data_IF_217016416967
#
_entry.id   IF_217016416967
#
_cell.length_a   1.000
_cell.length_b   1.000
_cell.length_c   1.000
_cell.angle_alpha   90.00
_cell.angle_beta   90.00
_cell.angle_gamma   90.00
#
_symmetry.space_group_name_H-M   'P 1'
#
loop_
_entity.id
_entity.type
_entity.pdbx_description
1 polymer ?
#
# COMPACT_ATOMS: atom_id res chain seq x y z
N UNK A 1 0.48 14.22 -19.57
CA UNK A 1 1.58 15.28 -19.78
C UNK A 1 1.14 16.50 -18.85
N UNK A 2 2.06 17.17 -18.28
CA UNK A 2 2.94 16.83 -17.61
C UNK A 2 3.68 16.99 -16.07
N UNK A 3 4.85 16.16 -16.44
CA UNK A 3 6.07 15.79 -15.43
C UNK A 3 6.92 17.13 -14.96
N UNK A 4 8.02 17.36 -14.14
CA UNK A 4 8.83 18.26 -14.64
C UNK A 4 9.89 17.92 -15.72
N UNK A 5 10.50 18.73 -16.43
CA UNK A 5 10.96 18.42 -18.08
C UNK A 5 11.89 17.68 -18.06
N UNK A 6 11.83 16.02 -17.27
CA UNK A 6 12.76 15.13 -17.69
C UNK A 6 13.84 15.44 -18.91
N UNK A 7 14.52 15.39 -18.83
CA UNK A 7 15.47 15.65 -20.42
C UNK A 7 15.02 13.98 -21.27
N UNK A 8 14.67 14.45 -22.77
CA UNK A 8 14.70 13.44 -23.91
C UNK A 8 15.87 12.62 -23.84
N UNK A 9 15.95 11.66 -24.15
CA UNK A 9 17.10 10.48 -24.48
C UNK A 9 17.94 11.22 -25.33
N UNK A 10 18.90 11.32 -25.36
CA UNK A 10 20.16 11.69 -26.44
C UNK A 10 20.55 10.79 -27.26
N UNK A 11 20.75 9.61 -27.07
CA UNK A 11 20.98 8.49 -27.88
C UNK A 11 19.50 8.17 -28.42
N UNK A 12 20.08 7.89 -30.32
CA UNK A 12 18.86 7.54 -31.06
C UNK A 12 18.55 6.10 -30.69
N UNK A 13 19.16 5.36 -29.93
CA UNK A 13 18.51 4.36 -29.71
C UNK A 13 17.64 3.89 -28.34
N UNK A 14 18.28 5.18 -27.14
CA UNK A 14 17.50 5.20 -25.94
C UNK A 14 16.33 6.17 -27.11
N UNK A 15 16.17 6.64 -27.75
CA UNK A 15 15.03 7.22 -28.42
C UNK A 15 13.95 6.25 -29.07
N UNK A 16 14.39 4.98 -29.40
CA UNK A 16 13.37 4.22 -30.18
C UNK A 16 13.32 3.21 -29.13
N UNK A 17 14.03 3.18 -28.14
CA UNK A 17 13.44 2.06 -27.20
C UNK A 17 12.12 2.90 -26.16
N UNK A 18 12.28 4.42 -25.74
CA UNK A 18 11.39 5.25 -25.41
C UNK A 18 10.41 5.32 -26.08
N UNK A 19 9.97 5.38 -27.45
CA UNK A 19 9.05 5.05 -28.40
C UNK A 19 8.37 3.41 -27.81
N UNK A 20 8.76 2.68 -28.33
CA UNK A 20 8.37 1.43 -27.63
C UNK A 20 8.04 0.96 -26.36
N UNK A 21 8.59 1.10 -25.16
CA UNK A 21 7.79 1.15 -24.11
C UNK A 21 6.51 2.05 -23.92
N UNK A 22 6.75 3.30 -24.95
CA UNK A 22 5.15 4.50 -24.56
C UNK A 22 4.36 3.44 -25.13
N UNK A 23 4.71 2.70 -26.42
CA UNK A 23 3.37 2.40 -27.21
C UNK A 23 3.09 0.83 -26.13
N UNK A 24 4.05 0.39 -25.49
CA UNK A 24 3.41 -0.98 -24.30
C UNK A 24 2.71 -0.40 -22.97
N UNK A 25 2.84 1.11 -22.62
CA UNK A 25 2.46 1.46 -21.94
C UNK A 25 0.95 1.95 -22.17
N UNK A 26 0.71 2.46 -23.32
CA UNK A 26 -0.47 3.06 -23.65
C UNK A 26 -1.36 1.75 -23.68
N UNK A 27 -0.54 0.47 -24.43
CA UNK A 27 -1.23 -0.74 -24.24
C UNK A 27 -1.87 -1.13 -23.25
N UNK A 28 -1.09 -1.14 -22.17
CA UNK A 28 -1.29 -1.28 -20.58
C UNK A 28 -2.55 -0.56 -20.25
N UNK A 29 -2.74 0.92 -20.75
CA UNK A 29 -3.50 1.70 -19.82
C UNK A 29 -5.27 0.62 -20.56
N UNK A 30 -4.66 0.52 -22.10
CA UNK A 30 -6.12 0.69 -22.88
C UNK A 30 -6.84 -0.68 -22.26
N UNK A 31 -5.72 -1.52 -21.67
CA UNK A 31 -6.30 -2.65 -20.83
C UNK A 31 -7.26 -2.24 -19.87
N UNK A 32 -6.54 -1.62 -18.93
CA UNK A 32 -6.76 -1.33 -17.53
C UNK A 32 -8.32 -0.74 -17.97
N UNK A 33 -8.64 0.31 -18.91
CA UNK A 33 -9.88 0.83 -19.15
C UNK A 33 -10.94 0.19 -19.50
N UNK A 34 -10.46 -0.90 -20.13
CA UNK A 34 -11.64 -2.21 -20.47
C UNK A 34 -12.46 -2.80 -19.73
N UNK A 35 -13.37 -2.92 -19.14
CA UNK A 35 -14.15 -3.15 -18.26
C UNK A 35 -15.34 -4.10 -18.87
N UNK A 36 -15.10 -4.46 -20.14
CA UNK A 36 -16.17 -5.32 -20.79
C UNK A 36 -16.09 -6.84 -20.23
N UNK A 37 -14.77 -7.60 -20.27
CA UNK A 37 -14.42 -8.63 -19.46
C UNK A 37 -13.51 -8.35 -18.51
N UNK A 38 -12.95 -9.29 -17.86
CA UNK A 38 -11.86 -9.43 -17.03
C UNK A 38 -10.66 -9.53 -17.25
N UNK A 39 -9.88 -9.36 -17.14
CA UNK A 39 -8.51 -9.26 -17.42
C UNK A 39 -7.72 -10.44 -17.30
N UNK A 40 -7.15 -11.04 -18.49
CA UNK A 40 -6.62 -12.60 -18.43
C UNK A 40 -4.80 -12.50 -18.72
N UNK A 41 -3.75 -13.29 -17.97
CA UNK A 41 -2.65 -13.75 -18.25
C UNK A 41 -1.66 -13.54 -19.75
N UNK A 42 -2.79 -14.06 -20.65
CA UNK A 42 -2.65 -13.83 -21.83
C UNK A 42 -2.62 -13.17 -22.44
N UNK A 43 -3.61 -11.81 -21.81
CA UNK A 43 -3.41 -10.94 -22.46
C UNK A 43 -2.08 -9.24 -21.55
N UNK A 44 -1.98 -10.31 -20.53
CA UNK A 44 -0.49 -9.49 -19.99
C UNK A 44 0.86 -9.89 -20.11
N UNK A 45 0.84 -11.19 -19.92
CA UNK A 45 2.43 -11.98 -20.11
C UNK A 45 3.01 -11.43 -21.12
N UNK A 46 2.78 -11.22 -22.73
CA UNK A 46 3.35 -10.48 -23.60
C UNK A 46 3.55 -9.19 -23.76
N UNK A 47 2.89 -8.55 -23.11
CA UNK A 47 3.49 -6.79 -22.32
C UNK A 47 4.36 -6.95 -21.45
N UNK A 48 4.26 -7.91 -20.55
CA UNK A 48 5.50 -8.13 -19.46
C UNK A 48 6.96 -8.39 -20.60
N UNK A 49 6.84 -9.48 -21.55
CA UNK A 49 7.80 -9.89 -22.21
C UNK A 49 8.51 -9.07 -22.74
N UNK A 50 7.85 -7.94 -23.89
CA UNK A 50 8.03 -7.05 -24.55
C UNK A 50 8.95 -6.03 -23.45
N UNK A 51 8.53 -5.75 -22.30
CA UNK A 51 8.91 -4.70 -21.57
C UNK A 51 10.78 -5.09 -21.30
N UNK A 52 10.66 -7.00 -20.82
CA UNK A 52 11.86 -7.00 -20.26
C UNK A 52 12.74 -6.82 -21.70
N UNK A 53 12.59 -7.33 -22.82
CA UNK A 53 13.42 -7.06 -24.06
C UNK A 53 13.75 -5.73 -24.21
N UNK A 54 13.31 -4.58 -23.79
CA UNK A 54 13.32 -3.50 -23.95
C UNK A 54 14.35 -3.12 -23.03
N UNK A 55 14.55 -3.59 -21.77
CA UNK A 55 15.49 -3.42 -20.16
C UNK A 55 16.56 -4.39 -21.52
N UNK A 56 16.30 -5.54 -21.83
CA UNK A 56 17.79 -5.64 -22.10
C UNK A 56 18.45 -5.39 -22.86
N UNK A 57 17.57 -4.43 -23.90
CA UNK A 57 18.13 -3.43 -25.29
C UNK A 57 18.90 -1.78 -24.00
N UNK A 58 18.00 -1.40 -23.61
CA UNK A 58 18.44 0.20 -22.56
C UNK A 58 19.98 -0.48 -21.98
N UNK A 59 20.04 -1.70 -21.11
CA UNK A 59 20.84 -1.75 -20.36
C UNK A 59 22.31 -2.62 -21.07
N UNK A 60 22.37 -3.05 -22.69
CA UNK A 60 22.87 -3.02 -23.58
C UNK A 60 23.86 -1.65 -23.99
N UNK A 61 22.71 -0.80 -24.26
CA UNK A 61 22.96 0.56 -24.95
C UNK A 61 23.96 1.51 -23.68
N UNK A 62 23.24 1.42 -22.41
CA UNK A 62 23.50 2.01 -21.30
C UNK A 62 25.30 1.63 -21.46
N UNK A 63 25.65 0.20 -21.83
CA UNK A 63 26.88 -0.27 -21.11
C UNK A 63 27.64 0.05 -22.06
N UNK A 64 27.79 0.82 -23.25
CA UNK A 64 28.37 0.72 -24.33
C UNK A 64 28.84 2.16 -24.33
N UNK A 65 27.70 3.35 -23.95
CA UNK A 65 27.83 5.16 -23.87
C UNK A 65 28.29 5.04 -22.39
N UNK A 66 28.42 4.42 -21.38
CA UNK A 66 28.82 4.91 -19.70
C UNK A 66 27.85 5.79 -19.54
N UNK A 67 26.54 5.93 -20.14
CA UNK A 67 25.64 7.02 -20.18
C UNK A 67 25.04 6.46 -18.30
N UNK A 68 24.97 7.09 -17.18
CA UNK A 68 24.00 6.28 -16.00
C UNK A 68 22.97 7.44 -15.35
N UNK A 69 22.74 8.88 -16.38
CA UNK A 69 21.91 9.76 -16.20
C UNK A 69 20.61 9.82 -16.03
N UNK A 70 19.53 9.69 -15.50
CA UNK A 70 18.19 9.39 -15.30
C UNK A 70 17.61 10.39 -16.28
N UNK A 71 16.53 10.07 -17.49
CA UNK A 71 16.15 10.41 -18.57
C UNK A 71 14.56 10.16 -19.13
N UNK A 72 14.19 10.79 -19.84
CA UNK A 72 12.37 10.26 -20.40
C UNK A 72 12.42 8.69 -19.91
N UNK A 73 13.05 7.81 -20.43
CA UNK A 73 13.32 6.20 -20.90
C UNK A 73 12.90 5.63 -19.61
N UNK A 74 13.51 6.03 -18.78
CA UNK A 74 13.44 5.83 -17.22
C UNK A 74 12.06 5.88 -16.41
N UNK A 75 11.71 6.60 -16.57
CA UNK A 75 10.13 7.27 -16.08
C UNK A 75 9.10 6.83 -16.78
N UNK A 76 9.26 6.42 -17.93
CA UNK A 76 8.24 5.77 -19.52
C UNK A 76 8.46 4.11 -18.68
N UNK A 77 9.55 3.17 -18.43
CA UNK A 77 10.08 2.39 -17.79
C UNK A 77 9.52 1.84 -16.42
N UNK A 78 9.56 2.65 -15.51
CA UNK A 78 8.63 2.61 -14.16
C UNK A 78 7.34 2.73 -14.37
N UNK A 79 6.92 3.76 -15.28
CA UNK A 79 5.72 3.40 -15.90
C UNK A 79 5.22 2.15 -16.10
N UNK A 80 5.80 1.70 -16.49
CA UNK A 80 5.30 0.18 -17.34
C UNK A 80 5.38 -0.74 -16.00
N UNK A 81 6.39 -0.63 -15.35
CA UNK A 81 6.49 -1.77 -14.16
C UNK A 81 5.69 -1.55 -13.25
N UNK A 82 5.37 -0.25 -12.86
CA UNK A 82 4.31 0.17 -11.68
C UNK A 82 2.75 -0.90 -12.53
N UNK A 83 2.28 -0.36 -13.36
CA UNK A 83 1.35 -0.95 -14.50
C UNK A 83 1.61 -2.42 -14.41
N UNK A 84 2.32 -3.14 -14.84
CA UNK A 84 2.39 -4.68 -14.94
C UNK A 84 2.19 -5.46 -13.99
N UNK A 85 2.71 -4.90 -12.75
CA UNK A 85 2.82 -4.75 -11.30
C UNK A 85 1.52 -4.65 -10.58
N UNK A 86 0.71 -3.96 -10.80
CA UNK A 86 -0.43 -3.87 -10.30
C UNK A 86 -1.84 -5.07 -11.45
N UNK A 87 -1.30 -5.16 -12.79
CA UNK A 87 -1.72 -6.05 -13.52
C UNK A 87 -1.68 -7.44 -13.25
N UNK A 88 -0.63 -7.75 -12.56
CA UNK A 88 0.08 -8.90 -12.03
C UNK A 88 -0.96 -9.62 -11.04
N UNK A 89 -1.01 -8.35 -9.88
CA UNK A 89 -2.09 -8.60 -8.73
C UNK A 89 -3.24 -8.98 -9.16
N UNK A 90 -3.95 -8.39 -10.14
CA UNK A 90 -5.65 -7.74 -10.55
C UNK A 90 -5.35 -9.35 -11.39
N UNK A 91 -4.52 -10.41 -11.95
CA UNK A 91 -4.60 -11.33 -12.38
C UNK A 91 -4.06 -12.91 -11.44
N UNK A 92 -4.20 -12.62 -10.57
CA UNK A 92 -3.92 -13.30 -9.04
C UNK A 92 -2.37 -13.93 -9.70
N UNK A 93 -1.12 -13.56 -10.02
CA UNK A 93 0.18 -13.93 -10.02
C UNK A 93 0.90 -13.24 -8.62
N UNK A 94 0.36 -12.79 -7.41
CA UNK A 94 0.80 -12.12 -6.23
C UNK A 94 2.44 -12.60 -5.93
N UNK A 95 2.56 -13.49 -6.06
CA UNK A 95 3.58 -14.44 -5.68
C UNK A 95 4.78 -14.04 -6.45
N UNK A 96 5.14 -13.46 -7.71
CA UNK A 96 5.81 -13.71 -8.65
C UNK A 96 6.25 -11.94 -8.91
N UNK A 97 7.65 -12.28 -8.74
CA UNK A 97 8.67 -11.22 -8.78
C UNK A 97 8.06 -9.68 -9.47
N UNK A 98 7.12 -9.38 -10.61
CA UNK A 98 6.55 -8.50 -10.98
C UNK A 98 5.71 -8.00 -10.03
N UNK A 99 5.04 -8.91 -9.70
CA UNK A 99 3.96 -8.23 -8.61
C UNK A 99 4.27 -7.08 -7.25
N UNK A 100 5.52 -7.54 -7.43
CA UNK A 100 6.08 -6.80 -6.08
C UNK A 100 6.55 -5.39 -6.29
N UNK A 101 6.82 -4.78 -7.65
CA UNK A 101 7.27 -3.93 -7.84
C UNK A 101 6.41 -1.73 -7.75
N UNK A 102 4.98 -2.62 -7.91
CA UNK A 102 4.60 -1.16 -6.83
C UNK A 102 4.31 -0.91 -5.16
N UNK A 103 4.57 -2.50 -5.41
CA UNK A 103 5.10 -2.02 -4.02
C UNK A 103 6.02 -1.83 -3.33
N UNK A 104 7.52 -1.96 -3.71
CA UNK A 104 8.51 -1.78 -3.61
C UNK A 104 8.46 -0.06 -3.66
N UNK A 105 8.11 0.33 -4.59
CA UNK A 105 7.81 1.80 -4.98
C UNK A 105 7.21 2.30 -4.06
N UNK A 106 6.15 2.21 -3.87
CA UNK A 106 5.14 3.02 -2.42
C UNK A 106 5.84 2.27 -1.32
N UNK A 107 6.57 1.46 -1.02
CA UNK A 107 7.46 1.53 0.22
C UNK A 107 8.39 2.61 0.39
N UNK A 108 8.96 2.70 -0.65
CA UNK A 108 10.04 3.75 -0.36
C UNK A 108 9.87 4.72 -0.77
N UNK A 109 8.94 5.12 -1.11
CA UNK A 109 8.11 6.72 -0.55
C UNK A 109 7.72 6.60 0.20
N UNK A 110 7.05 5.84 1.13
CA UNK A 110 6.56 5.85 2.29
C UNK A 110 7.92 6.42 3.76
N UNK A 111 8.93 5.71 3.15
CA UNK A 111 10.23 5.93 4.22
C UNK A 111 10.71 7.24 4.12
N UNK A 112 10.67 7.54 2.55
CA UNK A 112 11.17 9.01 2.02
C UNK A 112 10.19 10.15 3.32
N UNK A 113 8.86 9.59 2.61
CA UNK A 113 8.08 10.80 3.60
C UNK A 113 8.44 10.53 5.28
N UNK A 114 8.25 9.01 6.07
CA UNK A 114 8.45 8.64 7.35
C UNK A 114 10.39 9.83 7.97
N UNK A 115 11.05 9.67 6.87
CA UNK A 115 12.30 10.41 7.25
C UNK A 115 12.58 12.12 7.16
N UNK A 116 11.26 12.29 6.33
CA UNK A 116 11.39 14.11 5.76
C UNK A 116 10.54 14.51 6.90
N UNK A 117 9.45 13.68 7.46
CA UNK A 117 8.91 13.92 8.39
C UNK A 117 9.39 13.93 9.99
N UNK A 118 9.99 12.89 9.96
CA UNK A 118 10.23 12.16 11.42
C UNK A 118 8.94 11.98 12.43
N UNK A 119 7.97 11.27 11.37
CA UNK A 119 6.51 10.88 12.02
C UNK A 119 6.31 9.84 11.86
N UNK A 120 6.76 8.75 13.17
CA UNK A 120 6.93 7.20 13.16
C UNK A 120 6.72 6.95 14.12
N UNK A 121 6.33 5.43 14.40
CA UNK A 121 7.03 4.58 15.21
C UNK A 121 7.36 3.03 15.19
N UNK A 122 7.81 2.48 16.34
CA UNK A 122 8.00 0.86 16.30
C UNK A 122 7.13 0.36 15.41
N UNK A 123 6.12 0.26 15.74
CA UNK A 123 4.81 -0.59 14.79
C UNK A 123 4.72 -0.19 13.31
N UNK A 124 4.98 0.85 12.63
CA UNK A 124 4.77 0.94 11.40
C UNK A 124 6.04 1.03 10.68
N UNK A 125 7.53 1.00 11.55
CA UNK A 125 8.28 0.57 11.33
C UNK A 125 8.41 -1.10 10.80
N UNK A 126 8.03 -1.76 11.81
CA UNK A 126 7.88 -3.18 11.78
C UNK A 126 6.93 -3.82 10.69
N UNK A 127 5.79 -3.24 10.20
CA UNK A 127 5.22 -3.42 9.31
C UNK A 127 5.77 -3.52 8.15
N UNK A 128 6.63 -2.69 8.03
CA UNK A 128 6.95 -2.23 6.14
C UNK A 128 8.39 -3.38 6.50
N UNK A 129 8.89 -3.55 7.22
CA UNK A 129 10.15 -4.52 7.89
C UNK A 129 9.22 -6.11 7.10
N UNK A 130 8.44 -6.36 7.92
CA UNK A 130 7.89 -7.97 7.38
C UNK A 130 7.62 -7.60 6.21
N UNK A 131 7.02 -6.62 5.46
CA UNK A 131 5.90 -6.67 3.95
C UNK A 131 7.50 -6.66 3.47
N UNK A 132 8.69 -6.25 3.33
CA UNK A 132 9.71 -6.18 2.92
C UNK A 132 10.88 -7.48 2.86
N UNK A 133 10.59 -8.54 4.09
CA UNK A 133 10.91 -9.76 3.77
C UNK A 133 10.39 -10.68 3.38
N UNK A 134 8.59 -10.48 2.93
CA UNK A 134 8.41 -11.04 2.02
C UNK A 134 8.48 -10.88 0.89
N UNK A 135 8.72 -9.56 -0.05
CA UNK A 135 9.05 -9.47 -1.16
C UNK A 135 10.32 -10.11 -1.30
N UNK A 136 11.13 -10.17 -0.03
CA UNK A 136 12.61 -10.58 -0.61
C UNK A 136 12.63 -12.47 -0.85
N UNK A 137 11.46 -12.78 -0.01
CA UNK A 137 11.43 -14.08 0.08
C UNK A 137 10.78 -14.37 -1.52
N UNK A 138 9.66 -13.64 -2.09
CA UNK A 138 8.99 -13.92 -3.54
C UNK A 138 10.31 -13.57 -4.63
N UNK A 139 10.97 -12.78 -4.48
CA UNK A 139 12.36 -12.82 -5.14
C UNK A 139 12.62 -13.27 -5.58
N UNK A 140 13.48 -14.22 -4.30
CA UNK A 140 14.55 -15.59 -4.07
C UNK A 140 13.70 -16.73 -4.19
N UNK A 141 12.45 -17.04 -4.19
CA UNK A 141 11.75 -17.97 -4.62
C UNK A 141 11.73 -17.76 -6.41
N UNK A 142 11.65 -17.13 -6.80
CA UNK A 142 11.66 -16.78 -8.23
C UNK A 142 13.22 -17.16 -8.99
N UNK A 143 13.82 -16.72 -8.30
CA UNK A 143 15.47 -17.47 -8.38
C UNK A 143 15.92 -18.51 -8.13
N UNK A 144 15.18 -19.77 -7.31
CA UNK A 144 15.71 -21.16 -7.17
C UNK A 144 14.88 -22.41 -7.90
N UNK A 145 14.12 -21.83 -8.70
CA UNK A 145 12.81 -23.02 -9.50
C UNK A 145 13.38 -23.27 -10.62
N UNK A 146 14.04 -24.11 -11.41
CA UNK A 146 14.29 -24.15 -12.42
C UNK A 146 13.34 -23.66 -13.79
N UNK A 147 11.87 -23.88 -13.41
CA UNK A 147 11.07 -23.48 -14.78
C UNK A 147 10.77 -22.03 -14.03
N UNK A 148 11.28 -21.54 -13.31
CA UNK A 148 10.93 -19.92 -13.15
C UNK A 148 12.07 -19.07 -13.75
N UNK A 149 13.18 -18.96 -13.71
CA UNK A 149 14.35 -19.19 -14.63
C UNK A 149 13.88 -18.72 -16.14
N UNK A 150 13.18 -19.41 -16.55
CA UNK A 150 12.79 -19.32 -18.03
C UNK A 150 11.71 -18.49 -17.94
N UNK A 151 10.93 -17.70 -17.20
CA UNK A 151 9.78 -17.15 -16.93
C UNK A 151 9.91 -15.86 -16.32
N UNK A 152 10.95 -15.72 -15.33
CA UNK A 152 11.71 -14.40 -14.76
C UNK A 152 12.83 -14.19 -15.31
N UNK A 153 12.99 -12.36 -15.73
CA UNK A 153 14.16 -11.97 -16.24
C UNK A 153 15.03 -11.58 -15.07
N UNK A 154 16.17 -12.17 -15.37
CA UNK A 154 17.46 -11.72 -14.64
C UNK A 154 17.68 -10.27 -14.12
N UNK A 155 17.12 -9.11 -15.80
CA UNK A 155 17.39 -7.86 -15.23
C UNK A 155 16.51 -7.12 -14.37
N UNK A 156 14.99 -7.98 -14.33
CA UNK A 156 13.89 -7.72 -13.76
C UNK A 156 14.62 -7.95 -12.15
N UNK A 157 14.73 -8.63 -12.14
CA UNK A 157 15.47 -9.41 -10.66
C UNK A 157 16.43 -8.73 -10.22
N UNK A 158 17.22 -8.93 -10.97
CA UNK A 158 18.64 -7.42 -10.21
C UNK A 158 17.98 -6.21 -10.16
N UNK A 159 16.80 -5.48 -10.86
CA UNK A 159 16.26 -3.99 -10.47
C UNK A 159 15.92 -4.18 -9.30
N UNK A 160 14.38 -5.61 -8.99
CA UNK A 160 13.64 -5.32 -7.74
C UNK A 160 15.18 -5.91 -6.56
N UNK A 161 15.42 -6.41 -6.98
CA UNK A 161 16.86 -6.53 -5.19
C UNK A 161 17.42 -5.05 -5.08
N UNK A 162 17.82 -4.49 -6.05
CA UNK A 162 18.24 -3.40 -5.75
C UNK A 162 17.57 -2.45 -5.35
N UNK A 163 16.32 -2.42 -5.43
CA UNK A 163 15.06 -1.23 -5.12
C UNK A 163 14.60 -1.89 -3.38
N UNK A 164 14.99 -3.33 -3.21
CA UNK A 164 14.81 -3.63 -1.86
C UNK A 164 15.85 -3.46 -0.92
N UNK A 165 16.91 -3.93 -1.51
CA UNK A 165 18.08 -3.43 -0.63
C UNK A 165 18.05 -1.79 -0.42
N UNK A 166 17.73 -1.03 -0.51
CA UNK A 166 17.47 0.64 -1.17
C UNK A 166 16.25 0.60 -0.05
N UNK A 167 15.34 0.10 0.14
CA UNK A 167 14.18 0.63 1.56
C UNK A 167 14.86 -0.20 2.51
N UNK A 168 15.46 -1.68 2.71
CA UNK A 168 15.80 -1.77 3.61
C UNK A 168 16.96 -0.84 4.46
N UNK A 169 18.16 -0.02 3.54
CA UNK A 169 19.07 0.70 4.41
C UNK A 169 18.26 1.84 4.84
N UNK A 170 17.35 2.42 4.27
CA UNK A 170 16.44 3.54 4.45
C UNK A 170 15.62 3.10 5.75
N UNK A 171 15.27 1.81 6.06
CA UNK A 171 14.13 1.35 7.46
C UNK A 171 15.07 1.31 8.50
N UNK A 172 16.91 0.41 7.86
CA UNK A 172 17.45 0.55 9.36
C UNK A 172 17.99 1.73 9.63
N UNK A 173 18.21 2.87 8.77
CA UNK A 173 18.81 4.29 9.58
C UNK A 173 17.72 4.65 10.06
N UNK A 174 15.95 4.27 10.17
CA UNK A 174 15.09 5.02 11.14
C UNK A 174 14.87 4.23 12.26
N UNK A 175 15.26 2.48 11.86
CA UNK A 175 14.99 1.85 13.17
C UNK A 175 15.90 2.43 13.91
N UNK A 176 17.76 2.59 13.76
CA UNK A 176 18.76 3.23 14.67
C UNK A 176 18.31 4.05 15.17
N UNK A 177 17.86 5.21 14.34
CA UNK A 177 17.50 6.39 15.37
C UNK A 177 16.53 6.05 16.72
N UNK A 178 15.21 5.41 16.39
CA UNK A 178 14.52 4.83 17.45
C UNK A 178 15.35 4.21 18.37
N UNK A 179 16.11 3.29 17.93
CA UNK A 179 17.01 2.58 18.73
C UNK A 179 17.69 3.77 20.11
N UNK A 180 18.14 4.68 19.36
CA UNK A 180 18.39 5.65 19.95
C UNK A 180 17.71 6.86 20.95
N UNK A 181 16.53 6.02 21.25
CA UNK A 181 15.82 6.61 22.06
C UNK A 181 15.40 5.55 23.21
N UNK A 182 15.67 6.05 24.81
CA UNK A 182 15.95 5.43 25.75
C UNK A 182 14.11 4.52 26.11
N UNK A 183 14.34 3.75 26.30
CA UNK A 183 13.19 3.10 26.99
C UNK A 183 11.40 3.86 27.50
N UNK A 184 12.17 4.98 28.52
CA UNK A 184 10.96 5.45 29.21
C UNK A 184 10.14 6.48 28.30
N UNK A 185 11.66 6.98 27.09
CA UNK A 185 11.12 7.81 26.16
C UNK A 185 10.51 7.70 25.14
N UNK A 186 10.62 6.27 24.82
CA UNK A 186 9.79 5.45 23.59
C UNK A 186 8.48 5.52 23.65
N UNK A 187 7.86 5.66 24.84
CA UNK A 187 6.09 5.12 25.02
C UNK A 187 5.84 6.96 25.06
N UNK A 188 7.09 7.98 25.14
CA UNK A 188 6.23 9.19 25.35
C UNK A 188 6.15 9.78 23.49
N UNK A 189 7.36 9.35 22.64
CA UNK A 189 7.54 9.62 21.54
C UNK A 189 6.60 8.87 20.85
N UNK A 190 5.45 7.57 21.05
CA UNK A 190 4.42 7.05 20.62
C UNK A 190 3.33 7.83 20.82
N UNK A 191 3.16 8.32 21.95
CA UNK A 191 2.06 8.82 22.52
C UNK A 191 1.98 10.49 21.72
N UNK A 192 3.09 11.09 21.62
CA UNK A 192 3.34 12.22 20.74
C UNK A 192 3.25 11.98 19.60
N UNK A 193 3.17 10.85 18.79
CA UNK A 193 3.24 10.91 17.53
C UNK A 193 1.85 10.05 17.02
N UNK A 194 1.23 9.66 18.13
CA UNK A 194 -0.16 9.96 18.13
C UNK A 194 -1.05 10.85 17.81
N UNK A 195 -0.96 11.60 19.42
CA UNK A 195 -1.80 13.48 19.11
C UNK A 195 -0.91 13.97 17.85
N UNK A 196 -0.23 14.10 17.42
CA UNK A 196 0.02 14.59 15.96
C UNK A 196 -0.70 14.05 14.61
N UNK A 197 -0.38 13.11 14.62
CA UNK A 197 -1.39 12.10 13.67
C UNK A 197 -3.00 12.74 14.02
N UNK A 198 -3.58 12.88 14.99
CA UNK A 198 -5.02 12.48 15.24
C UNK A 198 -5.02 14.54 14.49
N UNK A 199 -4.04 15.57 15.74
CA UNK A 199 -4.25 16.44 15.19
C UNK A 199 -4.48 16.62 13.68
N UNK A 200 -3.50 16.68 12.80
CA UNK A 200 -3.11 16.52 11.47
C UNK A 200 -4.52 16.11 10.76
N UNK A 201 -5.25 14.84 11.04
CA UNK A 201 -6.63 14.10 10.63
C UNK A 201 -7.60 15.62 11.21
N UNK A 202 -7.71 15.67 12.50
CA UNK A 202 -8.46 16.78 12.75
C UNK A 202 -8.48 17.97 11.86
N UNK A 203 -7.79 18.58 11.42
CA UNK A 203 -6.86 19.92 10.51
C UNK A 203 -7.26 19.71 9.12
N UNK A 204 -7.88 18.24 8.46
CA UNK A 204 -8.00 17.85 7.07
C UNK A 204 -9.78 17.34 6.77
N UNK A 205 -10.21 17.50 8.02
CA UNK A 205 -11.74 16.93 8.04
C UNK A 205 -12.92 18.47 7.37
N UNK A 206 -13.93 17.82 7.30
CA UNK A 206 -14.21 18.83 5.84
C UNK A 206 -15.46 19.95 7.06
N UNK A 207 -15.40 19.37 8.35
CA UNK A 207 -15.92 20.24 9.56
C UNK A 207 -14.93 20.28 10.61
N UNK A 208 -14.34 21.39 10.57
CA UNK A 208 -13.14 21.20 11.46
C UNK A 208 -13.55 21.34 13.00
N UNK A 209 -13.24 20.74 13.76
CA UNK A 209 -13.53 21.14 15.20
C UNK A 209 -13.03 21.10 16.64
N UNK A 210 -12.64 22.59 16.85
CA UNK A 210 -11.80 23.64 17.80
C UNK A 210 -11.78 22.72 18.74
N UNK A 211 -12.82 22.13 19.38
CA UNK A 211 -12.97 21.40 20.87
C UNK A 211 -12.04 20.34 20.64
N UNK A 212 -12.30 19.72 19.93
CA UNK A 212 -11.18 17.94 19.56
C UNK A 212 -9.67 18.30 19.48
N UNK A 213 -9.36 19.27 19.16
CA UNK A 213 -7.80 19.85 18.93
C UNK A 213 -7.36 20.09 20.34
N UNK A 214 -8.48 21.21 20.45
CA UNK A 214 -8.17 21.92 22.05
C UNK A 214 -7.96 20.42 22.74
N UNK A 215 -8.62 19.59 22.83
CA UNK A 215 -8.60 18.09 24.14
C UNK A 215 -7.31 17.74 23.68
N UNK A 216 -6.99 17.60 22.43
CA UNK A 216 -5.76 17.06 21.89
C UNK A 216 -4.66 17.98 22.29
N UNK A 217 -4.68 19.12 22.53
CA UNK A 217 -3.22 20.16 22.70
C UNK A 217 -3.49 20.36 24.11
N UNK A 218 -4.09 19.67 25.07
CA UNK A 218 -4.71 19.84 26.87
C UNK A 218 -3.62 18.57 27.02
N UNK A 219 -3.64 17.03 26.20
CA UNK A 219 -2.81 16.06 26.36
C UNK A 219 -1.48 16.00 26.36
N UNK A 220 -1.51 17.03 25.07
CA UNK A 220 0.09 17.51 24.70
C UNK A 220 0.71 18.09 25.76
N UNK A 221 0.13 19.06 26.10
CA UNK A 221 0.54 20.07 27.53
C UNK A 221 0.76 19.16 28.68
N UNK A 222 -0.03 18.05 29.17
CA UNK A 222 0.53 17.13 30.44
C UNK A 222 0.90 16.15 29.97
N UNK A 223 1.78 15.99 28.77
CA UNK A 223 3.07 15.49 28.64
C UNK A 223 3.83 16.04 28.69
N UNK A 224 4.17 17.44 28.33
CA UNK A 224 4.72 18.71 28.89
C UNK A 224 5.32 18.99 30.32
N UNK A 225 4.40 18.85 30.88
CA UNK A 225 4.52 18.88 32.58
C UNK A 225 5.19 17.98 32.98
N UNK A 226 5.88 16.79 32.61
CA UNK A 226 6.64 15.78 32.83
C UNK A 226 8.10 16.54 32.83
N UNK A 227 8.47 17.24 31.69
CA UNK A 227 9.81 17.95 31.64
C UNK A 227 10.26 18.88 32.99
N UNK A 228 11.14 18.50 32.92
CA UNK A 228 12.41 19.68 34.12
C UNK A 228 13.12 20.04 33.45
N UNK A 229 12.33 21.49 33.76
CA UNK A 229 13.86 22.33 32.95
C UNK A 229 13.81 22.30 31.73
N UNK A 230 13.11 22.56 30.95
CA UNK A 230 12.52 21.82 29.94
C UNK A 230 13.19 20.53 28.96
N UNK A 231 13.24 19.78 30.23
CA UNK A 231 13.97 18.44 29.44
C UNK A 231 13.06 17.33 29.93
N UNK A 232 12.55 15.95 29.44
CA UNK A 232 12.15 14.59 29.48
C UNK A 232 12.85 14.01 30.26
N UNK A 233 12.74 14.14 31.75
CA UNK A 233 13.97 13.31 32.73
C UNK A 233 13.36 11.51 32.77
N UNK A 234 14.23 10.90 33.22
CA UNK A 234 13.42 9.55 34.13
C UNK A 234 13.08 9.67 35.31
N UNK A 235 12.53 8.56 35.81
CA UNK A 235 11.99 8.96 37.62
C UNK A 235 12.68 8.81 38.20
N UNK A 236 13.97 8.96 38.12
CA UNK A 236 15.58 9.05 39.04
C UNK A 236 15.93 10.17 38.73
N UNK A 237 15.45 11.05 37.71
CA UNK A 237 16.07 12.26 37.59
C UNK A 237 17.14 12.53 36.52
N UNK A 238 17.05 11.07 36.24
CA UNK A 238 18.48 11.30 35.20
C UNK A 238 17.98 11.60 33.67
N UNK A 239 18.64 12.02 33.13
CA UNK A 239 18.68 12.53 31.19
C UNK A 239 18.89 11.16 30.55
N UNK A 240 17.59 10.19 29.66
CA UNK A 240 17.51 9.49 29.09
C UNK A 240 17.76 9.63 27.74
N UNK A 241 18.94 8.98 26.86
CA UNK A 241 19.30 8.91 25.59
C UNK A 241 18.12 9.62 24.91
N UNK A 242 18.04 10.44 23.68
CA UNK A 242 17.29 10.58 22.40
C UNK A 242 16.20 11.85 23.37
N UNK A 243 16.40 12.17 24.62
CA UNK A 243 15.59 13.66 25.26
C UNK A 243 15.59 14.98 24.15
N UNK A 244 16.69 15.02 23.62
CA UNK A 244 16.92 16.15 22.55
C UNK A 244 15.77 16.07 21.47
N UNK A 245 15.66 14.76 20.89
CA UNK A 245 15.09 14.60 19.80
C UNK A 245 13.46 14.53 20.37
N UNK A 246 13.45 13.78 21.53
CA UNK A 246 11.70 14.02 21.87
C UNK A 246 11.40 15.67 22.53
N UNK A 247 12.11 16.11 22.96
CA UNK A 247 11.93 18.05 23.08
C UNK A 247 11.78 18.37 21.88
N UNK A 248 12.61 18.42 21.17
CA UNK A 248 11.83 18.81 19.79
C UNK A 248 10.84 18.20 19.10
N UNK A 249 10.52 17.04 19.29
CA UNK A 249 9.29 16.28 19.07
C UNK A 249 8.11 17.51 19.52
N UNK A 250 8.02 17.27 20.86
CA UNK A 250 7.26 17.91 21.71
C UNK A 250 7.08 19.17 20.98
N UNK A 251 8.17 20.39 20.59
CA UNK A 251 7.84 21.41 20.60
C UNK A 251 7.13 21.77 19.40
N UNK A 252 7.51 20.80 18.43
CA UNK A 252 7.14 20.58 17.31
C UNK A 252 5.48 20.43 17.41
N UNK A 253 4.77 19.51 18.01
CA UNK A 253 3.46 19.12 17.99
C UNK A 253 3.13 20.54 18.59
N UNK A 254 3.37 20.81 19.57
CA UNK A 254 2.88 22.22 20.17
C UNK A 254 2.83 23.14 19.26
N UNK A 255 3.60 23.84 18.61
CA UNK A 255 3.76 24.48 17.42
C UNK A 255 2.78 24.16 16.54
N UNK A 256 2.23 22.87 16.38
CA UNK A 256 1.53 22.19 14.83
C UNK A 256 0.23 22.32 15.50
N UNK A 257 0.20 22.36 17.46
CA UNK A 257 -1.61 22.51 17.68
C UNK A 257 -1.72 23.90 17.78
N UNK A 258 -1.14 25.18 18.04
CA UNK A 258 -1.44 26.45 17.78
C UNK A 258 -1.98 26.97 16.30
N UNK A 259 -0.92 26.52 15.51
CA UNK A 259 -1.30 26.77 13.92
C UNK A 259 -2.53 26.49 13.33
N UNK A 260 -2.87 25.07 13.59
CA UNK A 260 -4.11 24.28 13.33
C UNK A 260 -5.40 25.07 14.19
N UNK A 261 -5.38 25.53 15.54
CA UNK A 261 -5.95 26.12 16.24
C UNK A 261 -6.41 27.51 15.55
N UNK A 262 -5.18 28.27 14.90
CA UNK A 262 -5.30 29.79 14.37
C UNK A 262 -6.17 29.35 12.94
N UNK A 263 -5.74 28.92 12.53
CA UNK A 263 -6.11 27.98 11.03
C UNK A 263 -7.34 27.62 10.80
N UNK A 264 -7.45 26.49 11.22
CA UNK A 264 -8.97 25.70 11.38
C UNK A 264 -9.35 25.95 10.68
N UNK A 265 -8.26 24.86 9.52
CA UNK A 265 -8.54 24.38 7.98
C UNK A 265 -8.95 24.80 7.29
N UNK A 266 -8.56 26.50 7.21
CA UNK A 266 -8.54 27.34 6.17
C UNK A 266 -7.19 27.37 5.01
N UNK A 267 -7.50 26.97 4.10
CA UNK A 267 -6.40 26.91 2.87
C UNK A 267 -6.81 28.07 1.96
N UNK A 268 -5.38 28.69 1.58
CA UNK A 268 -5.42 29.90 1.14
C UNK A 268 -5.50 29.84 -0.86
N UNK A 269 -6.11 30.64 -1.23
CA UNK A 269 -7.05 30.17 -2.95
C UNK A 269 -5.57 29.56 -3.46
N UNK A 270 -4.74 29.96 -3.12
CA UNK A 270 -3.75 30.04 -4.80
C UNK A 270 -2.99 28.14 -4.24
N UNK A 271 -3.42 27.48 -3.20
CA UNK A 271 -3.26 26.50 -3.08
C UNK A 271 -4.23 25.62 -2.87
N UNK A 272 -5.29 25.43 -3.10
CA UNK A 272 -6.66 25.13 -3.64
C UNK A 272 -6.79 23.98 -4.51
N UNK A 273 -6.06 24.37 -5.65
CA UNK A 273 -6.42 23.00 -6.74
C UNK A 273 -5.15 21.96 -6.26
N UNK A 274 -4.13 22.05 -5.52
CA UNK A 274 -3.49 21.12 -4.86
C UNK A 274 -4.23 20.46 -3.68
N UNK A 275 -4.60 21.03 -3.19
CA UNK A 275 -5.11 20.54 -1.63
C UNK A 275 -6.33 19.62 -2.01
N UNK A 276 -7.32 20.06 -2.81
CA UNK A 276 -8.68 19.69 -2.70
C UNK A 276 -8.40 18.30 -3.54
N UNK A 277 -7.33 18.34 -4.93
CA UNK A 277 -6.71 16.80 -5.31
C UNK A 277 -5.99 16.17 -4.42
N UNK A 278 -5.28 16.60 -3.58
CA UNK A 278 -5.11 15.73 -2.54
C UNK A 278 -6.56 14.93 -1.61
N UNK A 279 -7.37 16.05 -0.95
CA UNK A 279 -8.68 15.43 -0.22
C UNK A 279 -9.32 14.56 -0.94
N UNK A 280 -9.88 14.50 -2.15
CA UNK A 280 -10.62 13.75 -2.93
C UNK A 280 -10.01 12.51 -2.91
N UNK A 281 -8.53 12.57 -3.35
CA UNK A 281 -8.02 11.33 -3.77
C UNK A 281 -7.89 10.51 -2.19
N UNK A 282 -7.47 11.31 -1.02
CA UNK A 282 -7.70 10.77 0.08
C UNK A 282 -8.80 10.15 0.53
N UNK A 283 -10.38 10.85 0.18
CA UNK A 283 -11.56 10.70 0.72
C UNK A 283 -12.21 9.22 -0.42
N UNK A 284 -11.77 9.19 -1.31
CA UNK A 284 -11.97 7.99 -2.89
C UNK A 284 -11.44 6.85 -1.93
N UNK A 285 -9.71 6.98 -1.66
CA UNK A 285 -9.17 5.89 -1.07
C UNK A 285 -10.27 5.05 0.81
N UNK A 286 -10.03 6.31 0.95
CA UNK A 286 -10.64 5.49 2.33
C UNK A 286 -12.63 5.23 2.67
N UNK A 287 -12.99 5.98 1.74
CA UNK A 287 -14.30 4.76 0.83
C UNK A 287 -14.28 3.90 0.44
N UNK A 288 -13.50 3.45 -0.25
CA UNK A 288 -12.76 2.25 -1.03
C UNK A 288 -12.82 1.27 0.29
N UNK A 289 -11.47 1.92 1.21
CA UNK A 289 -10.91 1.09 2.46
C UNK A 289 -11.94 0.32 3.32
N UNK A 290 -13.17 1.53 3.38
CA UNK A 290 -14.59 1.24 4.25
C UNK A 290 -15.51 0.05 3.75
N UNK A 291 -15.47 0.27 2.57
CA UNK A 291 -16.77 -0.35 1.89
C UNK A 291 -16.34 -1.91 0.93
N UNK A 292 -15.21 -2.08 1.15
CA UNK A 292 -14.80 -3.23 0.25
C UNK A 292 -14.81 -3.10 -1.02
N UNK A 293 -14.59 -2.00 -1.78
CA UNK A 293 -15.01 -1.92 -3.13
C UNK A 293 -14.76 -3.34 -3.85
N UNK A 294 -15.82 -4.19 -4.04
CA UNK A 294 -15.99 -5.09 -5.02
C UNK A 294 -15.81 -4.85 -6.44
N UNK A 295 -15.66 -3.68 -7.27
CA UNK A 295 -15.62 -3.41 -8.21
C UNK A 295 -14.15 -2.52 -8.70
N UNK A 296 -13.65 -2.58 -7.53
CA UNK A 296 -11.97 -2.23 -7.68
C UNK A 296 -11.08 -2.95 -8.39
N UNK A 297 -10.39 -3.12 -9.41
CA UNK A 297 -9.57 -3.41 -9.77
C UNK A 297 -7.72 -3.21 -9.10
N UNK A 298 -6.93 -3.80 -8.75
CA UNK A 298 -5.47 -3.11 -8.45
C UNK A 298 -5.15 -2.14 -9.41
N UNK A 299 -4.91 -2.85 -10.55
CA UNK A 299 -4.79 -1.52 -11.97
C UNK A 299 -5.35 0.19 -11.52
N UNK A 300 -6.65 0.13 -10.56
CA UNK A 300 -6.95 1.55 -11.03
C UNK A 300 -6.13 2.28 -9.54
N UNK A 301 -5.49 1.64 -8.58
CA UNK A 301 -4.56 2.42 -7.82
C UNK A 301 -3.70 3.18 -8.85
N UNK A 302 -3.16 2.52 -9.57
CA UNK A 302 -1.99 3.05 -10.78
C UNK A 302 -2.54 5.21 -11.00
N UNK A 303 -3.86 5.19 -11.15
CA UNK A 303 -4.86 6.59 -10.97
C UNK A 303 -4.06 7.53 -9.98
N UNK A 304 -4.53 7.31 -8.79
CA UNK A 304 -4.25 7.61 -7.87
C UNK A 304 -2.60 7.97 -6.99
N UNK A 305 -2.29 6.40 -7.70
CA UNK A 305 -0.15 6.62 -7.93
C UNK A 305 -0.04 7.67 -8.93
N UNK A 306 -0.14 7.73 -9.89
CA UNK A 306 0.31 8.53 -10.91
C UNK A 306 0.01 10.41 -10.50
N UNK A 307 -1.22 10.39 -9.32
CA UNK A 307 -2.07 11.82 -9.17
C UNK A 307 -0.68 12.29 -8.31
N UNK A 308 -0.64 11.19 -7.13
CA UNK A 308 0.38 11.80 -6.02
C UNK A 308 1.84 11.76 -6.21
N UNK A 309 2.39 10.97 -6.99
CA UNK A 309 3.63 10.98 -7.73
C UNK A 309 3.71 12.35 -8.38
N UNK A 310 2.94 13.09 -9.18
CA UNK A 310 2.70 14.06 -9.98
C UNK A 310 3.01 15.44 -9.02
N UNK A 311 2.08 15.70 -7.75
CA UNK A 311 2.12 16.31 -6.33
C UNK A 311 3.58 16.12 -5.75
N UNK A 312 3.89 15.54 -5.04
CA UNK A 312 4.86 14.79 -4.69
C UNK A 312 6.25 15.29 -5.49
N UNK A 313 6.79 15.12 -6.78
CA UNK A 313 7.99 15.36 -7.54
C UNK A 313 7.86 16.79 -7.92
N UNK A 314 6.76 17.51 -7.80
CA UNK A 314 6.17 19.03 -8.52
C UNK A 314 6.87 19.78 -6.91
N UNK A 315 7.31 18.92 -5.77
CA UNK A 315 8.08 19.81 -4.61
C UNK A 315 9.71 20.32 -5.14
N UNK A 316 9.87 21.06 -4.68
CA UNK A 316 11.11 21.51 -4.30
C UNK A 316 12.05 21.77 -3.27
N UNK A 317 12.75 21.20 -2.86
CA UNK A 317 13.94 21.38 -1.37
C UNK A 317 12.50 20.56 -0.39
N UNK A 318 11.51 20.02 -0.60
CA UNK A 318 10.70 19.11 0.20
C UNK A 318 9.54 19.92 0.25
N UNK A 319 9.62 21.65 -0.52
CA UNK A 319 8.15 22.56 -0.13
C UNK A 319 7.30 22.75 -1.95
N UNK A 320 6.11 23.17 -1.35
CA UNK A 320 5.73 23.41 -2.82
C UNK A 320 5.72 24.70 -3.05
N UNK A 321 5.73 24.92 -4.43
CA UNK A 321 5.87 26.25 -4.92
C UNK A 321 4.31 26.78 -5.80
N UNK A 322 4.29 27.90 -5.74
CA UNK A 322 2.86 28.17 -6.02
C UNK A 322 3.23 29.10 -7.74
N UNK A 323 1.84 29.51 -8.57
CA UNK A 323 2.43 29.78 -9.81
C UNK A 323 3.47 30.97 -10.47
N UNK A 324 3.43 31.45 -8.87
CA UNK A 324 4.76 32.54 -8.87
C UNK A 324 6.01 32.39 -8.19
N UNK A 325 6.14 30.90 -8.11
CA UNK A 325 7.39 30.18 -7.56
C UNK A 325 7.24 30.74 -5.73
N UNK A 326 6.55 30.86 -5.16
CA UNK A 326 7.15 31.25 -3.64
C UNK A 326 6.92 29.68 -3.17
N UNK A 327 7.28 29.69 -2.15
CA UNK A 327 7.18 28.51 -1.17
C UNK A 327 6.17 28.30 -0.41
N UNK A 328 5.17 27.55 -0.34
CA UNK A 328 3.83 27.19 0.96
C UNK A 328 4.48 27.54 2.12
N UNK A 329 3.70 28.39 3.35
CA UNK A 329 4.09 28.29 4.26
C UNK A 329 4.21 26.83 5.26
N UNK A 330 4.66 26.76 5.91
CA UNK A 330 4.70 25.81 7.40
C UNK A 330 3.54 24.98 7.43
N UNK A 331 2.49 25.61 7.17
CA UNK A 331 1.13 24.93 7.71
C UNK A 331 0.71 23.93 6.67
N UNK A 332 0.52 24.62 5.15
CA UNK A 332 -0.22 24.25 3.52
C UNK A 332 1.07 23.27 3.53
N UNK A 333 2.04 23.66 3.60
CA UNK A 333 3.39 22.69 3.42
C UNK A 333 2.90 21.32 4.12
N UNK A 334 2.64 21.10 5.67
CA UNK A 334 2.91 20.32 6.16
C UNK A 334 1.54 19.56 5.96
N UNK A 335 0.03 20.77 6.14
CA UNK A 335 -0.98 20.00 5.52
C UNK A 335 -1.07 19.02 4.95
N UNK A 336 -0.44 19.62 3.15
CA UNK A 336 -0.31 18.38 2.26
C UNK A 336 0.46 17.04 2.15
N UNK A 337 1.78 17.65 2.62
CA UNK A 337 2.49 15.83 3.17
C UNK A 337 1.98 15.39 4.23
N UNK A 338 0.96 15.58 4.95
CA UNK A 338 0.36 14.52 5.83
C UNK A 338 -1.02 14.10 4.73
N UNK A 339 -1.25 14.78 3.76
CA UNK A 339 -2.47 14.22 2.76
C UNK A 339 -1.84 13.39 2.43
N UNK A 340 -0.61 13.94 1.33
CA UNK A 340 -0.37 12.56 0.19
C UNK A 340 0.24 11.11 0.85
N UNK A 341 1.03 11.36 1.87
CA UNK A 341 1.56 10.13 3.30
C UNK A 341 0.34 9.55 3.45
N UNK A 342 -0.82 9.95 3.88
CA UNK A 342 -2.16 9.32 4.00
C UNK A 342 -2.75 8.39 2.69
N UNK A 343 -2.67 9.48 1.74
CA UNK A 343 -3.06 8.28 0.13
C UNK A 343 -2.01 7.27 0.01
N UNK A 344 -0.70 7.31 0.12
CA UNK A 344 0.34 6.50 0.38
C UNK A 344 -0.32 5.15 1.05
N UNK A 345 -0.19 5.73 2.19
CA UNK A 345 -0.38 4.70 3.15
C UNK A 345 -1.92 3.61 3.04
N UNK A 346 -3.37 4.23 2.09
CA UNK A 346 -4.20 3.71 1.99
C UNK A 346 -4.03 2.39 0.51
N UNK A 347 -2.99 2.88 -0.19
CA UNK A 347 -2.61 2.50 -1.79
C UNK A 347 -1.71 1.73 -1.62
N UNK A 348 -0.57 1.33 -0.51
CA UNK A 348 0.20 0.47 0.27
C UNK A 348 -0.42 -0.63 0.75
N UNK A 349 -1.53 -0.44 1.76
CA UNK A 349 -2.70 -1.34 2.06
C UNK A 349 -3.37 -2.06 1.68
N UNK A 350 -3.80 -1.20 0.18
CA UNK A 350 -4.77 -2.18 -1.16
C UNK A 350 -4.17 -2.92 -1.19
N UNK A 351 -2.98 -2.59 -1.71
CA UNK A 351 -1.63 -3.67 -2.40
C UNK A 351 -1.29 -4.46 -1.41
N UNK A 352 -1.07 -4.67 -0.20
CA UNK A 352 -1.09 -5.81 0.89
C UNK A 352 -2.21 -6.75 1.09
N UNK A 353 -3.65 -6.14 0.85
CA UNK A 353 -5.10 -6.52 1.05
C UNK A 353 -5.32 -7.82 -0.31
N UNK A 354 -4.42 -7.35 -1.32
CA UNK A 354 -4.70 -7.97 -2.69
C UNK A 354 -4.94 -9.44 -2.38
N UNK A 355 -5.40 -10.23 -2.67
CA UNK A 355 -5.77 -11.88 -2.73
C UNK A 355 -5.18 -12.52 -3.58
N UNK A 356 -4.26 -13.22 -3.92
CA UNK A 356 -3.46 -14.09 -5.18
C UNK A 356 -4.84 -14.67 -5.86
N UNK A 357 -5.89 -14.33 -6.50
CA UNK A 357 -7.07 -14.71 -6.69
C UNK A 357 -7.22 -14.09 -8.00
N UNK A 358 -7.58 -14.64 -9.15
CA UNK A 358 -7.76 -13.69 -10.51
C UNK A 358 -8.99 -12.87 -10.46
N UNK A 359 -9.38 -11.87 -11.30
CA UNK A 359 -11.01 -11.05 -11.05
C UNK A 359 -12.03 -12.04 -11.99
N UNK A 360 -11.77 -13.13 -12.62
CA UNK A 360 -12.50 -13.87 -13.15
C UNK A 360 -13.25 -15.27 -11.59
N UNK A 361 -12.05 -15.28 -10.48
CA UNK A 361 -12.59 -15.99 -9.60
C UNK A 361 -13.22 -15.26 -8.41
N UNK A 362 -12.55 -13.82 -8.33
CA UNK A 362 -13.55 -12.83 -7.08
C UNK A 362 -14.69 -13.18 -7.01
N UNK A 363 -16.11 -13.25 -7.45
CA UNK A 363 -17.42 -13.69 -7.52
C UNK A 363 -17.48 -14.68 -6.23
N UNK A 364 -16.99 -15.89 -7.00
CA UNK A 364 -16.75 -17.60 -6.21
C UNK A 364 -16.29 -17.20 -4.89
N UNK A 365 -14.59 -16.95 -4.60
CA UNK A 365 -13.92 -16.31 -3.74
C UNK A 365 -14.52 -15.45 -2.16
N UNK A 366 -15.16 -14.17 -3.01
CA UNK A 366 -15.75 -13.45 -2.13
C UNK A 366 -17.31 -14.28 -1.30
N UNK A 367 -18.01 -15.22 -2.03
CA UNK A 367 -18.86 -15.95 -1.63
C UNK A 367 -18.69 -17.11 -0.44
N UNK A 368 -17.39 -17.36 -0.73
CA UNK A 368 -16.86 -18.45 0.01
C UNK A 368 -16.77 -17.40 1.55
N UNK A 369 -15.45 -16.62 1.14
CA UNK A 369 -15.15 -15.24 2.38
C UNK A 369 -16.39 -15.03 3.46
N UNK A 370 -17.24 -14.64 2.82
CA UNK A 370 -18.51 -14.78 3.54
C UNK A 370 -19.55 -15.67 4.10
N UNK A 371 -19.00 -17.01 3.41
CA UNK A 371 -19.97 -18.15 4.26
C UNK A 371 -18.60 -18.93 4.93
N UNK A 372 -17.69 -18.71 4.91
CA UNK A 372 -16.73 -18.93 6.28
C UNK A 372 -16.76 -18.05 7.43
N UNK A 373 -17.08 -16.71 7.14
CA UNK A 373 -17.50 -15.76 8.62
C UNK A 373 -18.62 -15.90 9.41
N UNK A 374 -19.96 -16.37 8.12
CA UNK A 374 -21.13 -17.20 8.81
C UNK A 374 -20.85 -18.20 9.59
N UNK A 375 -20.35 -18.96 8.95
CA UNK A 375 -20.07 -20.25 9.90
C UNK A 375 -19.26 -20.58 10.98
N UNK A 376 -18.08 -19.45 11.08
CA UNK A 376 -17.70 -18.97 12.18
C UNK A 376 -18.24 -18.87 13.50
N UNK A 377 -19.12 -17.22 13.03
CA UNK A 377 -19.95 -16.73 13.96
C UNK A 377 -21.02 -17.61 14.24
N UNK A 378 -21.78 -18.72 13.72
CA UNK A 378 -22.15 -19.69 14.23
C UNK A 378 -21.77 -20.66 15.28
N UNK A 379 -20.26 -21.05 15.47
CA UNK A 379 -19.51 -21.59 15.92
C UNK A 379 -18.88 -20.63 17.17
N UNK A 380 -18.33 -19.63 17.19
CA UNK A 380 -18.38 -19.01 18.02
C UNK A 380 -19.72 -18.73 18.73
N UNK A 381 -21.00 -18.69 18.85
CA UNK A 381 -22.23 -18.45 19.69
C UNK A 381 -22.88 -19.82 19.39
N UNK A 382 -21.99 -20.92 19.91
CA UNK A 382 -22.38 -22.36 20.63
C UNK A 382 -22.43 -22.91 19.77
N UNK A 383 -22.44 -22.91 18.64
CA UNK A 383 -23.55 -23.92 17.23
C UNK A 383 -24.67 -24.11 16.82
N UNK A 384 -25.49 -24.97 16.43
CA UNK A 384 -26.92 -24.95 16.02
C UNK A 384 -27.88 -25.87 16.62
N UNK A 385 -28.99 -25.67 17.13
CA UNK A 385 -29.34 -26.77 18.04
C UNK A 385 -30.25 -27.88 17.26
N UNK A 386 -30.28 -27.43 15.83
CA UNK A 386 -30.48 -29.05 14.89
C UNK A 386 -29.70 -28.81 13.66
N UNK A 387 -29.04 -29.99 13.11
CA UNK A 387 -28.32 -29.93 11.80
C UNK A 387 -29.37 -29.71 10.42
N UNK A 388 -30.72 -29.52 10.46
CA UNK A 388 -31.30 -28.74 9.69
C UNK A 388 -30.71 -27.26 9.68
N UNK A 389 -30.80 -26.68 10.39
CA UNK A 389 -30.01 -25.08 10.30
C UNK A 389 -28.64 -24.94 9.61
N UNK A 390 -28.33 -26.34 9.61
CA UNK A 390 -26.83 -26.10 8.47
C UNK A 390 -27.14 -26.63 7.14
N UNK A 391 -28.75 -26.57 7.01
CA UNK A 391 -29.41 -26.75 5.17
C UNK A 391 -28.49 -25.93 4.26
N UNK A 392 -29.36 -24.84 4.64
CA UNK A 392 -28.98 -23.51 3.92
C UNK A 392 -27.31 -23.27 3.45
N UNK A 393 -26.13 -22.93 4.28
CA UNK A 393 -25.07 -23.78 4.13
C UNK A 393 -24.50 -24.74 3.86
N UNK A 394 -25.22 -25.64 3.94
CA UNK A 394 -24.66 -26.87 2.74
C UNK A 394 -25.09 -26.94 1.18
N UNK A 395 -26.13 -26.69 1.31
CA UNK A 395 -26.95 -26.29 -0.06
C UNK A 395 -26.09 -25.28 -1.12
N UNK A 396 -25.51 -24.06 -0.05
CA UNK A 396 -24.75 -23.22 -0.73
C UNK A 396 -22.98 -23.62 -1.30
N UNK A 397 -22.85 -24.15 0.25
CA UNK A 397 -21.40 -24.72 -0.44
C UNK A 397 -21.43 -25.56 -1.47
N UNK A 398 -22.37 -26.35 -2.02
CA UNK A 398 -22.45 -27.78 -2.94
C UNK A 398 -22.82 -26.97 -3.92
N UNK A 399 -23.55 -25.58 -4.00
CA UNK A 399 -23.42 -25.18 -5.45
C UNK A 399 -22.78 -24.31 -6.11
N UNK A 400 -21.57 -23.84 -5.06
CA UNK A 400 -20.39 -23.71 -5.42
C UNK A 400 -19.61 -24.80 -6.13
N UNK A 401 -19.55 -25.96 -5.31
CA UNK A 401 -18.84 -26.94 -5.58
C UNK A 401 -18.97 -27.62 -6.91
N UNK A 402 -20.20 -27.34 -7.33
CA UNK A 402 -21.24 -27.72 -8.51
C UNK A 402 -20.91 -26.78 -9.58
N UNK A 403 -20.08 -25.88 -9.48
CA UNK A 403 -19.98 -25.05 -10.55
C UNK A 403 -17.99 -25.67 -10.96
N UNK A 404 -17.51 -26.31 -10.27
CA UNK A 404 -16.28 -27.07 -10.99
C UNK A 404 -15.87 -27.81 -11.84
N UNK A 405 -15.08 -27.42 -13.22
CA UNK A 405 -15.53 -28.72 -14.47
C UNK A 405 -13.99 -29.81 -13.83
N UNK A 406 -14.39 -30.87 -13.61
CA UNK A 406 -13.08 -31.79 -13.67
C UNK A 406 -11.76 -31.68 -12.37
N UNK A 407 -12.98 -31.07 -10.93
CA UNK A 407 -11.89 -30.20 -9.98
C UNK A 407 -11.99 -28.95 -10.20
N UNK A 408 -11.86 -28.15 -11.18
CA UNK A 408 -11.33 -26.89 -11.36
C UNK A 408 -12.29 -26.05 -11.51
N UNK A 409 -12.47 -25.00 -11.18
CA UNK A 409 -12.92 -23.76 -11.53
C UNK A 409 -12.69 -23.19 -13.05
N UNK A 410 -13.54 -23.51 -13.70
CA UNK A 410 -13.57 -22.69 -15.24
C UNK A 410 -14.34 -22.04 -15.51
N UNK A 411 -14.21 -20.61 -16.27
CA UNK A 411 -14.49 -19.36 -16.66
C UNK A 411 -14.29 -19.48 -18.28
N UNK A 412 -15.32 -18.93 -19.05
CA UNK A 412 -15.10 -18.75 -20.00
C UNK A 412 -14.23 -19.97 -21.05
N UNK A 413 -14.30 -21.03 -20.62
CA UNK A 413 -13.35 -21.82 -21.14
C UNK A 413 -11.81 -21.54 -21.09
N UNK A 414 -11.56 -20.83 -19.68
CA UNK A 414 -10.26 -21.02 -19.20
C UNK A 414 -9.97 -20.88 -17.83
N UNK A 415 -9.14 -21.56 -17.59
CA UNK A 415 -8.72 -22.07 -15.54
C UNK A 415 -8.17 -20.78 -15.18
N UNK A 416 -8.45 -20.11 -14.67
CA UNK A 416 -7.97 -18.73 -13.82
C UNK A 416 -7.43 -19.05 -13.01
N UNK A 417 -6.14 -18.26 -12.32
CA UNK A 417 -5.43 -18.01 -11.32
C UNK A 417 -5.92 -17.95 -10.36
N UNK A 418 -5.98 -18.54 -8.96
CA UNK A 418 -6.10 -18.72 -7.86
C UNK A 418 -7.15 -19.56 -7.01
N UNK A 419 -7.48 -20.79 -8.30
CA UNK A 419 -7.97 -22.28 -7.95
C UNK A 419 -7.23 -22.95 -6.96
N UNK A 420 -5.79 -22.34 -5.61
CA UNK A 420 -5.82 -23.34 -5.10
C UNK A 420 -6.27 -22.57 -4.08
N UNK A 421 -7.01 -21.21 -3.63
CA UNK A 421 -6.94 -19.69 -2.83
C UNK A 421 -8.27 -20.24 -2.79
N UNK A 422 -9.48 -20.66 -3.63
CA UNK A 422 -10.65 -20.75 -3.80
C UNK A 422 -10.90 -22.34 -2.81
N UNK A 423 -10.14 -23.54 -3.79
CA UNK A 423 -10.67 -24.56 -3.48
C UNK A 423 -10.26 -25.18 -1.94
N UNK A 424 -8.75 -24.66 -1.93
CA UNK A 424 -8.35 -24.72 -0.42
C UNK A 424 -9.90 -24.00 0.57
N UNK A 425 -10.44 -22.53 0.60
CA UNK A 425 -11.38 -21.63 1.06
C UNK A 425 -12.51 -22.71 1.17
N UNK A 426 -12.72 -23.36 -0.30
CA UNK A 426 -13.82 -24.41 -0.11
C UNK A 426 -14.08 -25.11 0.45
N UNK A 427 -13.06 -26.20 0.80
CA UNK A 427 -12.65 -27.24 1.59
C UNK A 427 -12.79 -26.44 3.20
N UNK A 428 -11.80 -25.56 3.37
CA UNK A 428 -12.48 -24.83 4.70
C UNK A 428 -13.76 -24.78 5.34
N UNK A 429 -14.48 -24.42 4.33
CA UNK A 429 -16.06 -23.78 4.54
C UNK A 429 -16.39 -25.68 4.53
N UNK A 430 -16.38 -26.46 3.54
CA UNK A 430 -16.97 -27.53 3.94
C UNK A 430 -16.62 -28.42 5.53
N UNK A 431 -14.98 -28.12 5.70
CA UNK A 431 -14.82 -28.46 6.98
C UNK A 431 -15.82 -27.77 7.96
N UNK A 432 -15.77 -26.68 8.68
CA UNK A 432 -16.22 -25.72 9.35
C UNK A 432 -17.62 -26.26 9.44
N UNK A 433 -18.51 -26.90 8.31
CA UNK A 433 -19.68 -26.85 8.54
C UNK A 433 -19.37 -28.64 8.99
N UNK A 434 -19.07 -29.44 8.92
CA UNK A 434 -18.88 -30.38 9.14
C UNK A 434 -18.90 -30.46 10.24
N UNK A 435 -17.84 -30.03 10.84
CA UNK A 435 -17.65 -29.86 12.60
C UNK A 435 -18.54 -29.00 13.47
N UNK A 436 -19.69 -28.24 13.20
CA UNK A 436 -20.80 -27.72 13.69
C UNK A 436 -21.81 -28.88 13.39
N UNK A 437 -21.67 -29.77 11.96
CA UNK A 437 -22.82 -30.66 12.05
C UNK A 437 -22.87 -32.03 13.39
N UNK A 438 -21.16 -32.31 13.46
CA UNK A 438 -20.70 -33.38 14.00
C UNK A 438 -21.37 -32.65 15.29
N UNK A 439 -21.19 -31.33 16.05
CA UNK A 439 -21.41 -30.93 17.80
C UNK A 439 -22.93 -30.82 17.30
N UNK A 440 -23.87 -30.17 17.04
CA UNK A 440 -25.19 -30.90 16.70
C UNK A 440 -25.68 -32.13 16.91
N UNK A 441 -25.03 -33.01 16.19
CA UNK A 441 -25.44 -34.44 16.52
C UNK A 441 -25.16 -35.17 17.89
N UNK A 442 -24.20 -34.30 18.06
CA UNK A 442 -23.59 -34.96 19.31
C UNK A 442 -24.81 -34.07 20.79
N UNK A 443 -24.89 -33.12 20.82
CA UNK A 443 -25.76 -32.15 21.46
C UNK A 443 -26.87 -32.89 21.45
N UNK A 444 -27.65 -33.23 20.57
CA UNK A 444 -29.00 -33.64 20.41
C UNK A 444 -29.23 -35.30 21.25
N UNK A 445 -27.79 -36.28 21.39
CA UNK A 445 -28.06 -37.32 22.12
C UNK A 445 -27.40 -37.34 23.59
N UNK A 446 -26.76 -35.95 24.07
CA UNK A 446 -26.96 -35.79 25.42
C UNK A 446 -28.47 -35.27 26.30
N UNK A 447 -29.55 -34.75 25.31
CA UNK A 447 -30.56 -34.01 25.88
C UNK A 447 -31.10 -35.03 25.91
N UNK A 448 -31.25 -36.78 24.78
CA UNK A 448 -32.60 -37.62 25.04
C UNK A 448 -31.93 -38.49 25.76
#
# INVERSE_FOLDING_TARGET
>A
MDTPAIPAPRDAREQAILARLSAIRDHLLLLKQDRTTYIRSQDVIPLYDQTIEQVKELNHVRSEIGAHEENRVDKVLESCFQLLSLFYLTIGRNNEAPATYSLTSTIKRLLDHLTEAAIYSAKDLESIKSNLEETVKAISQGETTETSQAEQSPYLLTLLSKRVALCQGMLANLRKRLEGIGGPLLATHEKLISILRQISLANTKSKFSTSEVQKLRSQLLEVGEKRRNGKFVSPDGTISPGEAEISELYERCVKWSDMVLERKGVVHDQWRPIYDTLVSIRNDLEKLSLTQAWSLRETDLYDFQRQLDKIDESRVNGNFLDDKGRPADLWTQRTMLYLIRRCYAYIYSFMLSSEPVSEALLPIYNQLQTLKRCLVEVKENGGVSSVRELYPYSMKLNSLDNIRVDGRFVVNGDIPEGQGSVSGLLAECFDLNYELRVAAEEGTNEDD
#
